data_IF_747322508795
#
_entry.id   IF_747322508795
#
_cell.length_a   1.000
_cell.length_b   1.000
_cell.length_c   1.000
_cell.angle_alpha   90.00
_cell.angle_beta   90.00
_cell.angle_gamma   90.00
#
_symmetry.space_group_name_H-M   'P 1'
#
loop_
_entity.id
_entity.type
_entity.pdbx_description
1 polymer ?
#
# COMPACT_ATOMS: atom_id res chain seq x y z
N UNK A 1 11.62 -44.36 -28.68
CA UNK A 1 12.33 -45.08 -27.24
C UNK A 1 13.64 -44.43 -27.74
N UNK A 2 13.62 -42.61 -26.64
CA UNK A 2 14.79 -41.57 -25.91
C UNK A 2 14.84 -40.85 -25.01
N UNK A 3 15.73 -41.40 -24.00
CA UNK A 3 16.01 -41.39 -22.47
C UNK A 3 16.91 -40.80 -22.79
N UNK A 4 16.84 -39.07 -21.87
CA UNK A 4 17.68 -38.47 -21.09
C UNK A 4 16.75 -37.70 -20.42
N UNK A 5 17.16 -37.96 -18.96
CA UNK A 5 18.46 -38.02 -18.00
C UNK A 5 18.41 -36.53 -17.19
N UNK A 6 17.92 -37.11 -16.21
CA UNK A 6 17.27 -35.91 -14.83
C UNK A 6 18.58 -34.84 -14.48
N UNK A 7 18.37 -33.86 -14.19
CA UNK A 7 19.83 -32.97 -13.73
C UNK A 7 20.19 -33.28 -11.89
N UNK A 8 20.99 -33.44 -11.72
CA UNK A 8 21.43 -34.00 -10.67
C UNK A 8 21.76 -32.53 -9.54
N UNK A 9 20.57 -32.64 -8.36
CA UNK A 9 20.55 -31.96 -7.28
C UNK A 9 21.68 -31.81 -6.66
N UNK A 10 22.46 -30.75 -6.91
CA UNK A 10 23.66 -30.30 -6.18
C UNK A 10 23.54 -29.28 -4.59
N UNK A 11 23.51 -30.57 -3.80
CA UNK A 11 23.51 -30.00 -2.23
C UNK A 11 24.35 -28.93 -1.73
N UNK A 12 24.54 -27.81 -1.56
CA UNK A 12 25.43 -26.76 -1.07
C UNK A 12 25.14 -27.06 0.42
N UNK A 13 25.82 -27.41 1.78
CA UNK A 13 26.09 -27.52 3.06
C UNK A 13 26.70 -26.04 3.05
N UNK A 14 25.84 -25.54 3.76
CA UNK A 14 26.02 -24.21 4.38
C UNK A 14 26.20 -24.49 5.90
N UNK A 15 27.53 -23.97 6.47
CA UNK A 15 28.20 -23.77 7.86
C UNK A 15 27.94 -22.75 8.43
N UNK A 16 27.48 -21.93 9.43
CA UNK A 16 27.66 -20.63 10.22
C UNK A 16 28.83 -20.39 10.74
N UNK A 17 29.89 -19.85 10.15
CA UNK A 17 30.90 -18.47 11.01
C UNK A 17 30.57 -17.94 12.15
N UNK A 18 30.98 -18.49 13.32
CA UNK A 18 30.96 -17.57 14.59
C UNK A 18 31.78 -16.65 14.63
N UNK A 19 31.54 -15.42 14.91
CA UNK A 19 32.69 -14.28 15.29
C UNK A 19 31.82 -13.93 16.68
N UNK A 20 32.45 -14.22 17.17
CA UNK A 20 32.57 -12.97 18.47
C UNK A 20 34.20 -12.48 18.76
N UNK A 21 33.85 -10.71 19.13
CA UNK A 21 35.40 -10.13 18.69
C UNK A 21 35.32 -8.85 19.16
N UNK A 22 34.77 -8.92 20.35
CA UNK A 22 35.28 -7.48 21.23
C UNK A 22 36.67 -6.74 20.84
N UNK A 23 36.35 -5.60 20.27
CA UNK A 23 37.90 -4.83 20.53
C UNK A 23 37.49 -3.28 20.71
N UNK A 24 37.82 -3.23 21.97
CA UNK A 24 37.42 -1.40 22.49
C UNK A 24 39.01 -0.88 22.44
N UNK A 25 38.95 0.84 21.43
CA UNK A 25 40.21 1.10 21.12
C UNK A 25 39.81 2.59 20.93
N UNK A 26 39.50 3.65 21.26
CA UNK A 26 39.81 4.82 21.10
C UNK A 26 40.85 5.53 20.53
N UNK A 27 40.61 6.93 20.67
CA UNK A 27 40.97 7.64 19.19
C UNK A 27 42.16 8.53 19.02
N UNK A 28 42.57 8.83 17.48
CA UNK A 28 42.95 10.11 16.97
C UNK A 28 43.44 10.37 15.85
N UNK A 29 43.04 10.87 15.31
CA UNK A 29 44.43 12.19 13.86
C UNK A 29 44.37 11.66 12.60
N UNK A 30 44.18 12.90 11.85
CA UNK A 30 44.72 13.83 11.10
C UNK A 30 45.37 13.26 9.70
N UNK A 31 45.13 13.81 8.81
CA UNK A 31 45.27 14.34 7.61
C UNK A 31 45.66 13.27 6.37
N UNK A 32 45.84 13.42 5.18
CA UNK A 32 46.32 14.17 3.94
C UNK A 32 47.05 13.07 3.42
N UNK A 33 46.27 12.56 2.28
CA UNK A 33 47.16 12.73 0.41
C UNK A 33 46.59 11.90 -0.51
N UNK A 34 46.61 12.80 -1.86
CA UNK A 34 46.32 12.13 -2.92
C UNK A 34 47.03 10.74 -3.21
N UNK A 35 46.50 10.24 -4.49
CA UNK A 35 46.93 8.79 -5.45
C UNK A 35 46.01 8.95 -6.47
N UNK A 36 46.07 9.67 -7.63
CA UNK A 36 45.76 9.35 -8.84
C UNK A 36 46.27 8.28 -9.73
N UNK A 37 45.09 7.68 -10.49
CA UNK A 37 45.54 6.93 -11.73
C UNK A 37 45.01 5.59 -11.77
N UNK A 38 44.57 4.99 -13.24
CA UNK A 38 43.70 5.44 -14.42
C UNK A 38 43.40 4.14 -15.42
N UNK A 39 42.44 4.15 -15.93
CA UNK A 39 41.81 3.52 -17.10
C UNK A 39 42.16 2.16 -17.36
N UNK A 40 41.27 1.49 -17.73
CA UNK A 40 41.25 0.57 -18.88
C UNK A 40 39.47 0.41 -19.47
N UNK A 41 39.19 0.72 -20.33
CA UNK A 41 38.14 0.79 -20.92
C UNK A 41 38.10 -1.04 -21.38
N UNK A 42 37.06 -1.74 -21.58
CA UNK A 42 36.35 -2.23 -22.90
C UNK A 42 34.83 -2.38 -23.24
N UNK A 43 34.64 -2.03 -24.20
CA UNK A 43 33.36 -1.82 -25.31
C UNK A 43 32.34 -2.86 -25.07
N UNK A 44 30.87 -2.68 -25.31
CA UNK A 44 30.63 -3.63 -26.07
C UNK A 44 28.72 -2.73 -26.48
N UNK A 45 28.65 -3.18 -27.30
CA UNK A 45 27.37 -2.53 -28.42
C UNK A 45 26.15 -2.92 -28.34
N UNK A 46 25.02 -2.17 -28.83
CA UNK A 46 24.06 -2.44 -29.01
C UNK A 46 22.73 -3.12 -28.18
N UNK A 47 21.63 -2.38 -27.64
CA UNK A 47 20.70 -2.65 -28.93
C UNK A 47 19.11 -1.62 -28.81
N UNK A 48 19.16 -0.86 -29.72
CA UNK A 48 18.10 -0.33 -30.19
C UNK A 48 16.70 -0.70 -30.11
N UNK A 49 15.96 -0.33 -29.65
CA UNK A 49 14.92 -0.20 -29.91
C UNK A 49 13.75 0.73 -29.78
N UNK A 50 13.03 1.12 -30.83
CA UNK A 50 12.48 2.08 -31.57
C UNK A 50 10.81 1.95 -30.95
N UNK A 51 9.93 2.14 -30.50
CA UNK A 51 8.55 2.28 -30.48
C UNK A 51 7.76 3.02 -32.01
N UNK A 52 7.79 2.59 -32.52
CA UNK A 52 6.54 3.30 -33.65
C UNK A 52 5.60 4.10 -33.87
N UNK A 53 5.07 4.85 -34.47
CA UNK A 53 3.95 5.99 -34.26
C UNK A 53 2.76 5.61 -35.52
N UNK A 54 1.65 5.19 -34.45
CA UNK A 54 0.53 5.27 -35.38
C UNK A 54 -0.38 6.08 -35.22
N UNK A 55 -0.42 6.70 -36.90
CA UNK A 55 -1.36 7.80 -36.97
C UNK A 55 -2.65 7.25 -37.64
N UNK A 56 -3.89 7.19 -36.97
CA UNK A 56 -5.16 7.37 -37.96
C UNK A 56 -5.81 8.00 -37.21
N UNK A 57 -6.19 8.74 -38.74
CA UNK A 57 -7.53 10.25 -38.80
C UNK A 57 -8.45 9.32 -39.72
N UNK A 58 -9.57 9.72 -39.48
CA UNK A 58 -10.73 9.66 -40.05
C UNK A 58 -11.51 9.96 -39.34
N UNK A 59 -12.30 11.37 -39.29
CA UNK A 59 -13.14 12.43 -40.51
C UNK A 59 -14.48 11.80 -40.74
N UNK A 60 -15.31 13.05 -40.27
CA UNK A 60 -16.64 12.38 -40.77
C UNK A 60 -17.90 11.83 -40.34
N UNK A 61 -18.70 12.35 -39.64
CA UNK A 61 -19.99 12.83 -40.32
C UNK A 61 -21.17 13.76 -39.30
N UNK A 62 -21.23 14.93 -40.30
CA UNK A 62 -22.24 15.62 -39.25
C UNK A 62 -23.81 15.51 -39.76
N UNK A 63 -24.66 15.17 -38.52
CA UNK A 63 -26.06 15.09 -38.78
C UNK A 63 -26.53 16.40 -37.83
N UNK A 64 -27.99 16.72 -37.95
CA UNK A 64 -27.85 18.32 -37.66
C UNK A 64 -29.27 18.24 -37.55
N UNK A 65 -29.72 18.85 -36.32
CA UNK A 65 -31.66 19.42 -35.95
C UNK A 65 -32.23 18.75 -35.32
N UNK A 66 -32.82 18.92 -34.43
CA UNK A 66 -33.84 20.02 -34.51
C UNK A 66 -35.02 19.53 -33.40
N UNK A 67 -34.86 20.82 -32.13
CA UNK A 67 -36.39 20.91 -31.72
C UNK A 67 -36.94 20.21 -31.12
N UNK A 68 -37.65 20.50 -29.87
CA UNK A 68 -38.86 20.77 -29.69
C UNK A 68 -39.90 19.91 -28.97
N UNK A 69 -40.81 20.05 -28.02
CA UNK A 69 -42.21 20.32 -27.36
C UNK A 69 -41.90 18.34 -26.56
N UNK A 70 -42.99 17.37 -25.38
CA UNK A 70 -43.49 18.74 -24.56
C UNK A 70 -44.32 17.68 -23.31
N UNK A 71 -44.67 17.59 -23.02
CA UNK A 71 -45.85 17.37 -22.08
C UNK A 71 -46.05 15.74 -21.65
N UNK A 72 -46.83 16.30 -20.32
CA UNK A 72 -47.35 15.39 -19.50
C UNK A 72 -47.52 14.28 -18.67
N UNK A 73 -47.32 14.26 -17.50
CA UNK A 73 -47.56 13.64 -16.44
C UNK A 73 -48.68 12.23 -16.31
N UNK A 74 -47.82 11.45 -16.26
CA UNK A 74 -48.45 10.33 -15.58
C UNK A 74 -47.91 10.12 -13.77
N UNK A 75 -49.14 10.27 -13.19
CA UNK A 75 -49.20 9.86 -11.94
C UNK A 75 -49.25 8.07 -12.13
N UNK A 76 -48.69 7.66 -11.09
CA UNK A 76 -48.70 6.05 -10.58
C UNK A 76 -47.90 6.31 -8.95
N UNK A 77 -49.11 6.21 -8.23
CA UNK A 77 -49.09 5.98 -6.74
C UNK A 77 -48.30 4.12 -6.91
N UNK A 78 -47.16 3.95 -5.99
CA UNK A 78 -46.86 3.05 -5.15
C UNK A 78 -46.10 2.90 -4.52
N UNK A 79 -46.06 3.13 -3.19
CA UNK A 79 -45.90 2.25 -2.09
C UNK A 79 -44.74 1.46 -1.78
N UNK A 80 -43.63 1.97 -0.58
CA UNK A 80 -42.82 0.32 0.05
C UNK A 80 -42.27 -0.50 -1.15
N UNK A 81 -40.74 0.25 -0.71
CA UNK A 81 -39.93 -0.94 -0.39
C UNK A 81 -38.77 0.20 -0.07
N UNK A 82 -37.97 -0.14 1.47
CA UNK A 82 -36.61 0.48 1.72
C UNK A 82 -35.86 -0.57 1.96
N UNK A 83 -34.92 -0.85 1.18
CA UNK A 83 -33.31 -1.42 1.34
C UNK A 83 -32.84 -1.17 2.84
N UNK A 84 -33.73 -1.85 3.68
CA UNK A 84 -33.09 -2.43 4.88
C UNK A 84 -32.55 -3.34 4.47
N UNK A 85 -31.06 -3.66 3.72
CA UNK A 85 -29.90 -4.58 3.73
C UNK A 85 -29.17 -3.96 5.09
N UNK A 86 -30.40 -4.19 6.33
CA UNK A 86 -29.62 -4.27 7.64
C UNK A 86 -28.82 -6.01 7.27
N UNK A 87 -27.15 -5.98 6.89
CA UNK A 87 -26.25 -6.96 6.95
C UNK A 87 -26.65 -7.87 8.27
N UNK A 88 -27.46 -8.84 8.36
CA UNK A 88 -27.46 -9.66 9.65
C UNK A 88 -25.86 -10.06 9.64
N UNK A 89 -25.53 -9.64 10.42
CA UNK A 89 -24.29 -10.36 11.58
C UNK A 89 -25.18 -11.35 12.07
N UNK A 90 -25.59 -12.24 11.82
CA UNK A 90 -26.44 -12.82 12.97
C UNK A 90 -25.52 -13.40 14.07
N UNK A 91 -25.29 -12.34 14.81
CA UNK A 91 -24.83 -12.95 15.95
C UNK A 91 -26.31 -13.44 16.76
N UNK A 92 -26.44 -14.65 16.17
CA UNK A 92 -27.68 -15.31 16.60
C UNK A 92 -27.34 -15.91 18.16
N UNK A 93 -28.09 -15.16 18.76
CA UNK A 93 -27.80 -15.54 20.42
C UNK A 93 -28.42 -16.77 20.36
N UNK A 94 -27.40 -17.62 20.70
CA UNK A 94 -27.66 -18.93 20.55
C UNK A 94 -28.77 -19.16 21.88
N UNK A 95 -29.78 -19.88 22.07
CA UNK A 95 -30.73 -20.44 23.28
C UNK A 95 -29.24 -20.50 24.45
N UNK A 96 -29.85 -18.95 25.54
CA UNK A 96 -29.29 -19.05 26.54
C UNK A 96 -28.87 -20.66 27.56
N UNK A 97 -29.84 -21.19 27.42
CA UNK A 97 -29.68 -22.80 27.72
C UNK A 97 -28.76 -23.60 26.38
N UNK A 98 -27.96 -24.28 26.99
CA UNK A 98 -27.31 -25.07 26.60
C UNK A 98 -26.94 -26.88 27.04
N UNK A 99 -26.40 -27.52 26.51
CA UNK A 99 -26.35 -29.03 26.93
C UNK A 99 -24.80 -29.04 27.67
N UNK A 100 -25.23 -29.69 29.19
CA UNK A 100 -24.49 -29.61 30.28
C UNK A 100 -22.60 -30.75 29.17
N UNK A 101 -21.66 -30.39 29.33
CA UNK A 101 -20.24 -30.11 28.79
C UNK A 101 -20.04 -30.19 27.38
N UNK A 102 -21.03 -29.16 26.71
CA UNK A 102 -20.69 -28.66 25.19
C UNK A 102 -19.71 -27.67 25.90
N UNK A 103 -18.49 -27.54 24.54
CA UNK A 103 -18.07 -26.47 24.85
C UNK A 103 -18.50 -25.81 23.63
N UNK A 104 -18.04 -24.31 23.18
CA UNK A 104 -18.70 -23.28 22.22
C UNK A 104 -17.20 -23.00 21.85
N UNK A 105 -17.13 -22.39 20.26
CA UNK A 105 -15.70 -22.07 20.13
C UNK A 105 -16.54 -20.35 19.24
N UNK A 106 -15.62 -19.26 19.25
CA UNK A 106 -15.85 -18.07 18.57
C UNK A 106 -14.44 -17.36 18.16
N UNK A 107 -14.64 -16.51 17.54
CA UNK A 107 -13.59 -15.37 17.04
C UNK A 107 -13.41 -14.25 17.82
N UNK A 108 -11.80 -14.10 18.41
CA UNK A 108 -11.63 -13.30 18.85
C UNK A 108 -10.47 -12.35 18.28
N UNK A 109 -9.99 -11.07 18.83
CA UNK A 109 -9.03 -10.56 19.02
C UNK A 109 -8.38 -10.44 17.34
N UNK A 110 -7.00 -11.02 17.61
CA UNK A 110 -6.38 -10.23 15.83
C UNK A 110 -6.57 -11.77 15.15
N UNK A 111 -8.19 -12.42 14.98
CA UNK A 111 -7.94 -13.67 13.90
C UNK A 111 -7.74 -14.88 15.17
N UNK A 112 -7.73 -14.87 16.37
CA UNK A 112 -7.31 -15.54 17.54
C UNK A 112 -9.19 -16.77 17.64
N UNK A 113 -9.08 -17.47 18.07
CA UNK A 113 -10.32 -18.22 18.86
C UNK A 113 -10.28 -17.91 20.40
N UNK A 114 -11.70 -17.77 20.88
CA UNK A 114 -11.63 -18.34 22.09
C UNK A 114 -12.77 -19.05 22.50
N UNK A 115 -12.79 -20.35 23.52
CA UNK A 115 -13.75 -21.19 24.16
C UNK A 115 -14.71 -20.77 25.35
N UNK A 116 -15.73 -21.75 25.89
CA UNK A 116 -16.98 -21.69 27.02
C UNK A 116 -17.24 -22.81 27.12
N UNK A 117 -17.43 -23.54 28.43
CA UNK A 117 -18.11 -24.55 28.73
C UNK A 117 -19.41 -24.28 29.12
N UNK A 118 -20.44 -25.15 28.52
CA UNK A 118 -21.19 -25.04 29.40
C UNK A 118 -21.86 -26.15 30.30
N UNK A 119 -22.07 -25.66 31.58
CA UNK A 119 -22.13 -26.64 33.23
C UNK A 119 -23.58 -25.80 33.67
N UNK A 120 -24.45 -26.97 33.54
CA UNK A 120 -25.47 -27.17 34.53
C UNK A 120 -26.70 -26.42 33.43
N UNK A 121 -26.94 -26.40 32.25
CA UNK A 121 -27.45 -25.56 30.74
C UNK A 121 -26.99 -24.43 31.02
N UNK A 122 -25.43 -23.59 32.02
CA UNK A 122 -25.65 -22.51 31.88
C UNK A 122 -24.13 -22.40 31.11
N UNK A 123 -23.60 -21.43 30.32
CA UNK A 123 -22.69 -20.98 29.40
C UNK A 123 -21.56 -20.35 30.24
N UNK A 124 -20.93 -20.69 30.92
CA UNK A 124 -19.62 -20.03 31.43
C UNK A 124 -19.22 -18.66 30.85
N UNK A 125 -18.69 -17.92 31.47
CA UNK A 125 -17.68 -17.11 30.73
C UNK A 125 -16.74 -17.45 29.59
N UNK A 126 -16.70 -16.79 28.65
CA UNK A 126 -16.02 -16.86 28.07
C UNK A 126 -14.78 -16.74 28.65
N UNK A 127 -13.41 -17.79 27.67
CA UNK A 127 -12.27 -18.03 27.75
C UNK A 127 -11.23 -16.85 27.46
N UNK A 128 -9.92 -16.36 27.72
CA UNK A 128 -9.68 -15.66 26.87
C UNK A 128 -8.75 -15.97 25.69
N UNK A 129 -8.89 -15.03 24.63
CA UNK A 129 -8.12 -15.36 23.01
C UNK A 129 -7.05 -15.92 23.32
N UNK A 130 -6.93 -16.99 22.33
CA UNK A 130 -5.66 -18.02 22.20
C UNK A 130 -5.58 -18.09 20.61
N UNK A 131 -4.73 -18.42 19.74
CA UNK A 131 -4.32 -18.92 18.34
C UNK A 131 -3.94 -17.00 17.53
N UNK A 132 -3.91 -16.28 18.09
CA UNK A 132 -3.65 -14.67 17.27
C UNK A 132 -2.55 -14.81 16.57
N UNK A 133 -3.01 -14.77 15.14
CA UNK A 133 -1.80 -14.65 13.98
C UNK A 133 -2.16 -13.21 13.57
N UNK A 134 -3.34 -12.32 13.39
CA UNK A 134 -3.32 -11.08 12.76
C UNK A 134 -2.75 -10.18 13.27
N UNK A 135 -2.19 -9.52 12.21
CA UNK A 135 -1.60 -7.77 12.32
C UNK A 135 -2.77 -6.80 13.56
N UNK A 136 -3.52 -7.36 13.04
CA UNK A 136 -4.84 -6.24 13.66
C UNK A 136 -6.23 -6.89 13.95
N UNK A 137 -6.88 -6.34 14.88
CA UNK A 137 -8.34 -7.23 15.04
C UNK A 137 -9.56 -6.26 13.59
N UNK A 138 -10.37 -7.53 13.37
CA UNK A 138 -11.12 -7.19 11.98
C UNK A 138 -12.06 -5.99 12.28
N UNK A 139 -11.94 -5.34 11.28
CA UNK A 139 -13.60 -4.06 11.22
C UNK A 139 -12.41 -2.62 11.66
N UNK A 140 -11.42 -2.88 12.92
CA UNK A 140 -10.72 -1.76 13.27
C UNK A 140 -10.07 -0.73 11.38
N UNK A 141 -10.53 0.63 12.27
CA UNK A 141 -10.17 1.12 10.83
C UNK A 141 -8.94 2.56 11.56
N UNK A 142 -8.43 2.85 10.90
CA UNK A 142 -7.05 4.19 11.73
C UNK A 142 -6.63 4.94 10.07
N UNK A 143 -6.39 6.41 10.60
CA UNK A 143 -5.30 7.05 9.61
C UNK A 143 -3.81 7.02 9.61
N UNK A 144 -3.72 6.99 8.28
CA UNK A 144 -2.35 6.53 7.98
C UNK A 144 -1.84 7.29 7.44
N UNK A 145 -0.81 8.54 7.11
CA UNK A 145 -0.06 9.42 7.08
C UNK A 145 0.28 8.47 5.06
N UNK A 146 0.32 9.29 4.17
CA UNK A 146 1.26 8.88 3.20
C UNK A 146 1.71 9.65 2.27
N UNK A 147 2.48 9.53 0.81
CA UNK A 147 3.37 10.53 0.88
C UNK A 147 2.29 11.90 0.48
N UNK A 148 3.71 12.98 -0.07
CA UNK A 148 2.81 14.60 -0.41
C UNK A 148 2.17 15.03 1.02
N UNK A 149 2.60 14.75 2.06
CA UNK A 149 1.57 15.18 3.14
C UNK A 149 -0.11 14.39 2.85
N UNK A 150 -0.22 13.71 2.39
CA UNK A 150 -1.67 13.15 2.41
C UNK A 150 -1.61 12.25 3.55
N UNK A 151 -2.83 11.60 3.59
CA UNK A 151 -3.88 10.64 4.71
C UNK A 151 -4.24 9.86 3.56
N UNK A 152 -4.21 8.19 3.95
CA UNK A 152 -4.78 7.19 3.60
C UNK A 152 -5.93 6.39 4.38
N UNK A 153 -7.20 5.96 4.77
CA UNK A 153 -7.50 4.93 5.62
C UNK A 153 -6.79 3.62 5.40
N UNK A 154 -6.35 2.92 6.35
CA UNK A 154 -6.38 1.29 6.62
C UNK A 154 -8.13 1.10 7.27
N UNK A 155 -8.45 -0.63 6.61
CA UNK A 155 -9.18 -1.06 7.76
C UNK A 155 -8.32 -2.43 7.56
N UNK A 156 -8.68 -2.87 8.95
CA UNK A 156 -8.66 -4.44 9.31
C UNK A 156 -8.76 -5.26 8.40
N UNK A 157 -8.91 -6.43 7.51
CA UNK A 157 -9.92 -7.35 6.80
C UNK A 157 -10.24 -8.14 7.74
N UNK A 158 -11.00 -9.32 7.34
CA UNK A 158 -11.57 -10.28 8.11
C UNK A 158 -10.13 -11.41 8.13
N UNK A 159 -9.12 -11.24 7.10
CA UNK A 159 -8.04 -11.98 7.24
C UNK A 159 -7.18 -11.52 8.30
N UNK A 160 -7.30 -10.16 9.42
CA UNK A 160 -6.63 -9.79 10.17
C UNK A 160 -5.13 -8.54 9.78
N UNK A 161 -5.24 -8.32 8.17
CA UNK A 161 -4.16 -7.69 7.76
C UNK A 161 -4.65 -6.47 7.39
N UNK A 162 -3.70 -5.53 7.15
CA UNK A 162 -4.36 -4.30 7.25
C UNK A 162 -4.63 -3.82 5.09
N UNK A 163 -5.60 -3.96 5.58
CA UNK A 163 -6.12 -3.08 3.70
C UNK A 163 -5.81 -1.46 3.96
N UNK A 164 -5.57 -1.39 2.73
CA UNK A 164 -5.07 0.52 2.95
C UNK A 164 -5.96 0.77 1.13
N UNK A 165 -6.81 2.37 1.47
CA UNK A 165 -7.22 3.07 0.45
C UNK A 165 -6.24 3.34 -0.30
N UNK A 166 -6.41 4.20 -1.44
CA UNK A 166 -5.47 5.18 -2.07
C UNK A 166 -5.37 6.48 -1.05
N UNK A 167 -4.08 7.06 -1.55
CA UNK A 167 -3.90 8.29 -0.55
C UNK A 167 -4.72 9.66 -1.31
N UNK A 168 -5.33 10.38 -0.18
CA UNK A 168 -6.35 11.53 -0.24
C UNK A 168 -5.55 12.77 0.54
N UNK A 169 -6.06 14.10 -0.64
CA UNK A 169 -5.55 14.96 -0.22
C UNK A 169 -3.67 15.44 0.17
N UNK A 170 -2.86 14.61 -0.65
CA UNK A 170 -1.54 14.47 -1.24
C UNK A 170 -1.43 16.38 -1.74
N UNK A 171 -0.32 17.00 -1.46
CA UNK A 171 0.49 18.21 -2.22
C UNK A 171 0.90 17.69 -3.42
N UNK A 172 1.79 19.06 -3.73
CA UNK A 172 2.60 19.00 -4.97
C UNK A 172 3.52 18.65 -5.13
N UNK A 173 4.21 18.23 -3.90
CA UNK A 173 5.56 17.44 -3.64
C UNK A 173 5.88 16.89 -1.92
N UNK A 174 6.74 16.03 -1.85
CA UNK A 174 7.39 15.42 -0.82
C UNK A 174 7.97 16.53 -0.27
N UNK A 175 6.96 16.70 1.29
CA UNK A 175 8.04 17.98 2.41
C UNK A 175 9.49 17.79 2.70
N UNK A 176 9.79 19.09 2.00
CA UNK A 176 11.55 18.99 2.30
C UNK A 176 11.87 18.83 1.26
N UNK A 177 11.66 18.03 0.09
CA UNK A 177 11.92 18.02 -1.46
C UNK A 177 12.41 18.94 -2.08
N UNK A 178 13.52 18.95 -2.67
CA UNK A 178 13.93 20.29 -3.70
C UNK A 178 13.87 20.37 -4.56
N UNK A 179 13.65 20.88 -5.65
CA UNK A 179 13.84 20.95 -7.28
C UNK A 179 14.31 22.35 -7.98
N UNK A 180 15.56 21.84 -9.05
CA UNK A 180 16.46 22.86 -9.31
C UNK A 180 16.17 22.52 -10.79
N UNK A 181 15.82 24.37 -11.39
CA UNK A 181 15.48 24.42 -12.33
C UNK A 181 17.01 25.30 -13.39
N UNK A 182 17.11 24.38 -14.22
CA UNK A 182 18.47 24.35 -15.10
C UNK A 182 18.12 25.52 -16.47
N UNK A 183 19.14 26.11 -16.89
CA UNK A 183 18.67 26.81 -18.57
C UNK A 183 17.68 28.15 -18.06
N UNK A 184 17.29 28.73 -17.22
CA UNK A 184 16.27 29.73 -17.13
C UNK A 184 16.82 30.83 -16.68
N UNK A 185 18.17 30.60 -16.12
CA UNK A 185 19.37 31.92 -15.77
C UNK A 185 19.57 32.46 -17.31
N UNK A 186 20.00 33.80 -17.08
CA UNK A 186 20.91 34.54 -18.63
C UNK A 186 22.30 33.83 -18.81
N UNK A 187 22.70 33.79 -17.10
CA UNK A 187 23.66 32.60 -17.40
C UNK A 187 23.60 31.21 -17.22
N UNK A 188 24.26 30.52 -18.30
CA UNK A 188 23.89 29.07 -18.58
C UNK A 188 24.22 28.19 -17.06
N UNK A 189 25.37 28.67 -16.16
CA UNK A 189 25.68 28.51 -15.35
C UNK A 189 25.15 28.28 -13.57
N UNK A 190 24.25 29.25 -13.61
CA UNK A 190 23.32 29.17 -12.84
C UNK A 190 21.96 28.77 -12.52
N UNK A 191 21.59 28.29 -11.60
CA UNK A 191 20.23 27.65 -11.55
C UNK A 191 19.06 28.54 -10.32
N UNK A 192 18.12 28.52 -10.71
CA UNK A 192 16.90 28.53 -9.63
C UNK A 192 16.87 27.45 -8.98
N UNK A 193 16.31 27.04 -7.53
CA UNK A 193 15.95 26.18 -6.59
C UNK A 193 14.35 26.67 -5.81
N UNK A 194 13.93 25.61 -5.58
CA UNK A 194 12.83 25.53 -4.49
C UNK A 194 12.39 24.87 -3.95
N UNK A 195 12.16 25.04 -2.34
CA UNK A 195 11.83 23.77 -1.52
C UNK A 195 10.03 23.66 -0.91
N UNK A 196 9.53 22.17 -1.04
CA UNK A 196 8.76 21.95 -0.50
C UNK A 196 8.57 22.12 0.83
N UNK A 197 7.67 22.72 1.23
CA UNK A 197 6.72 23.26 2.62
C UNK A 197 6.46 21.52 3.29
N UNK A 198 6.24 22.24 4.40
CA UNK A 198 5.58 20.91 5.40
C UNK A 198 4.48 20.60 5.06
N UNK A 199 3.49 21.85 4.33
CA UNK A 199 2.08 21.25 4.27
C UNK A 199 2.20 20.65 2.76
N UNK A 200 3.52 20.71 2.02
CA UNK A 200 3.73 19.67 0.91
C UNK A 200 3.00 21.02 -0.61
N UNK A 201 3.48 21.74 -0.35
CA UNK A 201 3.33 22.74 -1.36
C UNK A 201 4.83 23.37 -1.83
N UNK A 202 4.89 23.89 -2.88
CA UNK A 202 6.13 24.16 -3.55
C UNK A 202 5.93 26.07 -3.00
N UNK A 203 7.58 26.34 -2.87
CA UNK A 203 8.14 27.51 -1.99
C UNK A 203 8.19 28.46 -3.23
N UNK A 204 8.54 29.69 -3.37
CA UNK A 204 9.25 30.43 -4.62
C UNK A 204 9.91 29.83 -5.19
N UNK A 205 10.73 30.21 -5.93
CA UNK A 205 11.87 29.62 -6.90
C UNK A 205 12.77 31.05 -6.33
N UNK A 206 13.93 30.39 -6.28
CA UNK A 206 15.34 31.34 -5.56
C UNK A 206 16.02 32.22 -6.70
N UNK A 207 16.15 33.81 -6.83
CA UNK A 207 17.26 33.92 -7.80
C UNK A 207 18.18 33.28 -8.01
N UNK A 208 18.68 33.22 -9.72
CA UNK A 208 19.81 32.81 -10.27
C UNK A 208 20.63 32.59 -9.22
N UNK A 209 21.20 31.70 -8.91
CA UNK A 209 22.93 31.39 -8.09
C UNK A 209 24.00 30.84 -8.63
#
# INVERSE_FOLDING_TARGET
>A
MLRRLAPLTLLVFLLPLACSGDDDGSPSTTETDSGVAETSASDTALDSSTPEVGDDASDSTVDTATEETSSDAALETSTEDAPSDTSDAASEGGSISCKSGTVEEGECGKCGKHSRLCEGSVWLDWGGCFGETGSCVPGVKRDVACGRCGTRKQTCSTTCEWSSEACTGEGACVAGSTETQYGTCLDSMKVKTRTCSDTCTWGTWSECS
#
